data_IF_869109966798
#
_entry.id   IF_869109966798
#
_cell.length_a   1.000
_cell.length_b   1.000
_cell.length_c   1.000
_cell.angle_alpha   90.00
_cell.angle_beta   90.00
_cell.angle_gamma   90.00
#
_symmetry.space_group_name_H-M   'P 1'
#
loop_
_entity.id
_entity.type
_entity.pdbx_description
1 polymer ?
#
# COMPACT_ATOMS: atom_id res chain seq x y z
N UNK A 1 6.81 16.61 -4.26
CA UNK A 1 6.58 15.61 -2.66
C UNK A 1 6.16 16.06 -1.33
N UNK A 2 5.82 17.10 -1.09
CA UNK A 2 4.46 17.42 -0.53
C UNK A 2 3.29 16.81 0.46
N UNK A 3 2.65 16.73 -1.16
CA UNK A 3 1.17 16.06 -0.74
C UNK A 3 1.30 14.74 -0.38
N UNK A 4 2.60 13.73 -0.42
CA UNK A 4 2.54 12.14 -0.08
C UNK A 4 2.36 11.98 1.53
N UNK A 5 1.54 11.37 2.12
CA UNK A 5 1.45 11.06 3.14
C UNK A 5 2.09 9.91 3.49
N UNK A 6 2.52 8.58 3.16
CA UNK A 6 2.79 7.42 3.27
C UNK A 6 2.80 6.88 1.99
N UNK A 7 4.52 6.02 2.26
CA UNK A 7 4.53 5.18 0.91
C UNK A 7 4.76 3.81 1.44
N UNK A 8 4.49 2.59 1.19
CA UNK A 8 4.89 1.15 0.94
C UNK A 8 6.11 0.74 1.24
N UNK A 9 6.36 -0.10 2.08
CA UNK A 9 7.75 -0.39 1.81
C UNK A 9 7.79 -1.65 1.00
N UNK A 10 8.78 -1.99 0.36
CA UNK A 10 9.44 -3.48 -0.57
C UNK A 10 9.41 -3.99 0.13
N UNK A 11 8.81 -5.39 -0.36
CA UNK A 11 8.65 -6.82 0.21
C UNK A 11 7.37 -6.63 1.41
N UNK A 12 6.34 -5.41 1.19
CA UNK A 12 5.54 -5.23 2.21
C UNK A 12 4.25 -6.25 1.93
N UNK A 13 2.99 -6.09 2.82
CA UNK A 13 1.97 -6.83 2.18
C UNK A 13 0.79 -5.89 1.61
N UNK A 14 1.51 -4.52 1.37
CA UNK A 14 0.94 -3.40 0.61
C UNK A 14 -0.24 -4.06 -0.53
N UNK A 15 -0.99 -3.57 -1.15
CA UNK A 15 -1.71 -3.30 -1.66
C UNK A 15 -2.06 -5.01 -2.56
N UNK A 16 -1.56 -5.60 -3.63
CA UNK A 16 -1.44 -6.91 -3.90
C UNK A 16 -0.34 -7.89 -3.92
N UNK A 17 -0.08 -9.10 -4.03
CA UNK A 17 0.86 -10.37 -4.70
C UNK A 17 1.67 -9.33 -5.81
N UNK A 18 2.98 -8.82 -5.85
CA UNK A 18 3.61 -8.61 -6.93
C UNK A 18 4.75 -9.08 -6.58
N UNK A 19 5.05 -10.77 -6.99
CA UNK A 19 5.66 -11.66 -6.36
C UNK A 19 7.40 -11.27 -8.14
N UNK A 20 8.44 -11.71 -7.84
CA UNK A 20 8.98 -12.01 -8.94
C UNK A 20 9.62 -13.59 -8.81
N UNK A 21 10.87 -13.82 -9.11
CA UNK A 21 11.11 -14.96 -9.89
C UNK A 21 11.73 -15.78 -8.69
N UNK A 22 11.86 -15.13 -7.40
CA UNK A 22 12.88 -15.41 -6.10
C UNK A 22 11.80 -15.46 -5.27
N UNK A 23 10.95 -14.24 -4.84
CA UNK A 23 10.26 -14.22 -3.22
C UNK A 23 8.83 -14.37 -3.71
N UNK A 24 7.90 -14.82 -3.04
CA UNK A 24 6.34 -15.29 -3.77
C UNK A 24 5.63 -14.77 -1.96
N UNK A 25 4.55 -14.27 -2.55
CA UNK A 25 3.28 -13.84 -1.76
C UNK A 25 4.24 -12.69 -1.15
N UNK A 26 5.19 -11.62 -2.17
CA UNK A 26 5.30 -10.25 -1.77
C UNK A 26 4.56 -8.60 -2.56
N UNK A 27 4.94 -8.14 -1.91
CA UNK A 27 4.73 -6.80 -2.94
C UNK A 27 5.66 -5.92 -2.89
N UNK A 28 6.22 -6.23 -4.34
CA UNK A 28 7.78 -5.70 -4.93
C UNK A 28 7.43 -4.44 -5.25
N UNK A 29 6.58 -3.41 -4.89
CA UNK A 29 6.67 -2.24 -5.59
C UNK A 29 6.44 -1.00 -4.14
N UNK A 30 6.58 0.04 -4.55
CA UNK A 30 5.70 0.98 -3.47
C UNK A 30 4.90 1.76 -4.29
N UNK A 31 4.00 2.01 -3.41
CA UNK A 31 2.26 2.42 -3.46
C UNK A 31 2.64 3.66 -2.83
N UNK A 32 2.57 5.06 -3.51
CA UNK A 32 2.12 6.39 -3.09
C UNK A 32 0.89 6.46 -2.91
N UNK A 33 1.02 6.97 -1.17
CA UNK A 33 -1.03 7.36 -0.49
C UNK A 33 -0.51 8.86 -0.33
N UNK A 34 -1.23 10.27 -1.56
CA UNK A 34 -1.15 11.41 -0.91
C UNK A 34 -2.12 11.51 0.20
N UNK A 35 -1.95 12.72 1.23
CA UNK A 35 -3.26 13.04 1.56
C UNK A 35 -4.37 13.41 0.46
N UNK A 36 -5.63 13.18 1.23
CA UNK A 36 -6.97 13.45 0.12
C UNK A 36 -6.90 12.25 -0.94
N UNK A 37 -6.35 11.25 -0.62
CA UNK A 37 -6.20 10.22 -1.54
C UNK A 37 -7.17 9.98 -2.89
N UNK A 38 -8.06 9.86 -2.41
CA UNK A 38 -9.50 9.51 -3.20
C UNK A 38 -9.64 10.84 -4.17
N UNK A 39 -9.56 12.60 -3.29
CA UNK A 39 -9.23 13.97 -3.93
C UNK A 39 -8.30 13.91 -5.10
N UNK A 40 -6.97 13.45 -4.63
CA UNK A 40 -6.16 14.02 -5.76
C UNK A 40 -5.54 12.83 -6.57
N UNK A 41 -5.96 11.55 -6.26
CA UNK A 41 -5.84 10.51 -7.39
C UNK A 41 -5.24 10.38 -8.82
N UNK A 42 -6.12 11.29 -8.95
CA UNK A 42 -6.48 11.54 -10.92
C UNK A 42 -5.51 13.25 -11.42
N UNK A 43 -5.31 13.50 -10.14
CA UNK A 43 -4.40 15.29 -10.48
C UNK A 43 -2.97 15.20 -9.59
N UNK A 44 -2.28 14.05 -8.88
CA UNK A 44 -1.33 13.82 -8.49
C UNK A 44 0.04 14.02 -9.57
N UNK A 45 0.41 15.16 -9.38
CA UNK A 45 1.99 14.77 -10.22
C UNK A 45 2.77 13.74 -10.00
N UNK A 46 3.12 13.24 -11.50
CA UNK A 46 3.96 12.17 -10.98
C UNK A 46 5.26 12.59 -11.73
N UNK A 47 6.27 12.14 -11.15
CA UNK A 47 7.64 12.47 -11.61
C UNK A 47 8.88 11.60 -11.65
N UNK A 48 9.41 11.75 -12.81
CA UNK A 48 10.27 10.52 -13.19
C UNK A 48 11.86 10.34 -12.15
N UNK A 49 11.98 9.38 -11.04
CA UNK A 49 12.91 8.90 -10.57
C UNK A 49 14.19 9.25 -10.62
N UNK A 50 14.68 9.15 -12.12
CA UNK A 50 15.54 9.10 -12.81
C UNK A 50 15.90 9.46 -14.17
N UNK A 51 17.21 9.93 -14.86
CA UNK A 51 17.54 10.04 -16.13
C UNK A 51 17.07 8.83 -16.90
N UNK A 52 16.75 8.89 -18.23
CA UNK A 52 16.50 7.81 -19.11
C UNK A 52 15.41 8.45 -20.32
N UNK A 53 15.11 7.10 -20.75
CA UNK A 53 14.27 7.14 -22.08
C UNK A 53 12.85 6.49 -21.58
N UNK A 54 11.39 6.95 -22.11
CA UNK A 54 10.57 6.45 -21.85
C UNK A 54 10.31 5.68 -23.14
N UNK A 55 10.35 4.56 -23.29
CA UNK A 55 10.20 2.95 -24.83
C UNK A 55 8.93 2.76 -24.68
N UNK A 56 8.19 2.46 -23.84
CA UNK A 56 6.43 1.87 -23.47
C UNK A 56 6.05 2.91 -23.18
N UNK A 57 4.72 2.49 -23.28
CA UNK A 57 3.28 2.77 -22.74
C UNK A 57 2.57 1.82 -22.50
N UNK A 58 2.52 0.82 -22.14
CA UNK A 58 1.52 -0.21 -21.14
C UNK A 58 0.21 0.42 -21.14
N UNK A 59 -1.18 -0.39 -22.31
CA UNK A 59 -2.32 -0.07 -21.62
C UNK A 59 -2.82 -1.63 -21.08
N UNK A 60 -4.07 -1.62 -20.33
CA UNK A 60 -4.36 -2.65 -19.84
C UNK A 60 -6.10 -3.42 -20.84
N UNK A 61 -5.72 -4.40 -21.48
CA UNK A 61 -6.56 -5.08 -22.11
C UNK A 61 -7.28 -5.74 -21.63
N UNK A 62 -8.43 -6.11 -21.55
CA UNK A 62 -9.72 -7.06 -21.15
C UNK A 62 -9.22 -7.64 -19.48
N UNK A 63 -8.79 -6.62 -18.70
CA UNK A 63 -8.53 -7.01 -17.20
C UNK A 63 -9.87 -7.15 -16.43
N UNK A 64 -11.02 -6.24 -16.86
CA UNK A 64 -12.03 -6.16 -15.81
C UNK A 64 -11.51 -4.73 -15.43
N UNK A 65 -12.53 -4.20 -14.56
CA UNK A 65 -12.24 -3.09 -13.73
C UNK A 65 -11.18 -2.99 -12.86
N UNK A 66 -10.19 -2.13 -12.94
CA UNK A 66 -9.00 -2.92 -11.73
C UNK A 66 -9.60 -2.71 -10.01
N UNK A 67 -8.51 -3.16 -9.14
CA UNK A 67 -9.63 -3.07 -8.49
C UNK A 67 -9.75 -1.60 -7.59
N UNK A 68 -7.99 -0.60 -7.94
CA UNK A 68 -8.20 0.38 -7.52
C UNK A 68 -9.45 1.55 -7.71
N UNK A 69 -9.69 0.89 -9.47
CA UNK A 69 -10.91 1.88 -9.72
C UNK A 69 -12.06 1.88 -9.18
N UNK A 70 -12.71 0.13 -9.06
CA UNK A 70 -13.55 -0.33 -8.48
C UNK A 70 -13.86 0.77 -6.50
N UNK A 71 -12.73 0.46 -6.16
CA UNK A 71 -12.38 0.99 -4.76
C UNK A 71 -12.66 2.67 -4.88
N UNK A 72 -12.34 3.12 -5.57
CA UNK A 72 -12.79 4.64 -6.52
C UNK A 72 -14.01 4.77 -6.09
N UNK A 73 -14.83 4.50 -7.07
CA UNK A 73 -16.17 4.26 -6.95
C UNK A 73 -17.10 4.11 -6.43
N UNK A 74 -16.66 2.94 -5.44
CA UNK A 74 -17.47 2.78 -4.08
C UNK A 74 -17.00 3.57 -2.78
N UNK A 75 -16.21 4.00 -2.88
CA UNK A 75 -15.83 5.01 -1.69
C UNK A 75 -16.73 6.80 -1.95
N UNK A 76 -16.31 6.98 -3.06
CA UNK A 76 -16.62 8.09 -3.54
C UNK A 76 -18.18 8.12 -4.38
N UNK A 77 -18.40 7.43 -5.07
CA UNK A 77 -19.55 7.40 -5.77
C UNK A 77 -19.42 7.93 -6.94
N UNK A 78 -18.28 8.30 -7.38
CA UNK A 78 -17.98 9.37 -8.71
C UNK A 78 -17.17 8.73 -9.55
N UNK A 79 -17.59 8.81 -10.93
CA UNK A 79 -16.86 8.09 -11.87
C UNK A 79 -14.80 8.98 -12.35
N UNK A 80 -13.89 8.15 -12.79
CA UNK A 80 -12.49 8.87 -12.94
C UNK A 80 -13.29 9.79 -14.34
N UNK A 81 -12.20 11.31 -14.23
CA UNK A 81 -12.20 11.60 -15.47
C UNK A 81 -12.08 11.49 -17.04
N UNK A 82 -13.33 11.47 -18.00
CA UNK A 82 -12.87 10.66 -19.15
C UNK A 82 -11.58 10.90 -19.87
N UNK A 83 -11.12 11.73 -19.80
CA UNK A 83 -9.97 12.07 -20.38
C UNK A 83 -8.68 11.90 -19.50
N UNK A 84 -8.75 10.59 -18.42
CA UNK A 84 -7.62 9.88 -17.57
C UNK A 84 -7.48 8.88 -18.05
N UNK A 85 -6.34 8.66 -18.86
CA UNK A 85 -5.57 7.53 -19.33
C UNK A 85 -4.97 6.64 -18.35
N UNK A 86 -5.50 5.38 -17.89
CA UNK A 86 -4.65 4.62 -17.06
C UNK A 86 -3.71 3.32 -17.91
N UNK A 87 -3.10 4.34 -17.56
CA UNK A 87 -0.85 3.44 -17.99
C UNK A 87 -0.22 2.89 -17.24
N UNK A 88 0.59 2.27 -17.68
CA UNK A 88 2.36 1.81 -17.08
C UNK A 88 3.09 2.79 -17.83
N UNK A 89 3.97 2.99 -17.40
CA UNK A 89 4.98 3.70 -18.36
C UNK A 89 6.82 3.36 -17.88
N UNK A 90 6.95 3.10 -18.89
CA UNK A 90 8.20 2.09 -18.56
C UNK A 90 9.65 3.24 -19.11
N UNK A 91 10.41 3.53 -18.04
CA UNK A 91 11.81 4.24 -18.48
C UNK A 91 13.22 3.04 -18.44
N UNK A 92 13.92 3.55 -19.50
CA UNK A 92 15.00 2.64 -19.31
C UNK A 92 16.19 3.58 -18.61
N UNK A 93 16.48 3.39 -17.37
CA UNK A 93 17.22 3.97 -16.81
C UNK A 93 18.62 4.16 -17.60
N UNK A 94 19.13 5.15 -17.65
CA UNK A 94 20.72 5.69 -18.34
C UNK A 94 21.78 5.02 -17.42
N UNK A 95 21.78 5.09 -16.23
CA UNK A 95 22.91 4.58 -15.54
C UNK A 95 22.73 3.32 -14.75
N UNK A 96 21.66 2.17 -15.17
CA UNK A 96 21.24 0.72 -15.00
C UNK A 96 20.20 0.49 -16.27
N UNK A 97 20.89 0.77 -17.62
CA UNK A 97 19.94 0.17 -18.73
C UNK A 97 19.54 -1.24 -19.08
N UNK A 98 19.71 -2.07 -17.87
CA UNK A 98 19.52 -3.91 -18.16
C UNK A 98 18.05 -3.84 -17.21
N UNK A 99 17.73 -2.64 -16.44
CA UNK A 99 16.67 -2.15 -15.53
C UNK A 99 15.11 -1.58 -16.43
N UNK A 100 14.66 -1.66 -15.51
CA UNK A 100 12.89 -1.09 -16.35
C UNK A 100 12.34 -0.74 -14.89
N UNK A 101 12.37 1.22 -15.08
CA UNK A 101 11.39 1.55 -14.20
C UNK A 101 10.02 1.55 -14.53
N UNK A 102 8.94 0.93 -14.24
CA UNK A 102 7.70 1.21 -14.26
C UNK A 102 6.70 1.53 -13.79
N UNK A 103 6.18 2.42 -13.93
CA UNK A 103 5.24 3.42 -12.92
C UNK A 103 3.92 3.08 -13.38
N UNK A 104 3.05 2.89 -12.65
CA UNK A 104 1.58 2.10 -12.39
C UNK A 104 0.91 3.72 -12.78
N UNK A 105 -0.61 3.29 -13.19
CA UNK A 105 -1.53 4.07 -13.11
C UNK A 105 -1.09 5.67 -13.13
N UNK A 106 -0.51 5.56 -14.73
CA UNK A 106 0.01 7.41 -14.65
C UNK A 106 -0.85 7.45 -16.34
N UNK A 107 -1.40 8.47 -16.50
CA UNK A 107 -1.85 9.43 -17.21
C UNK A 107 -0.73 10.28 -17.63
N UNK A 108 0.39 10.00 -18.80
CA UNK A 108 1.35 10.82 -18.91
C UNK A 108 0.87 11.96 -19.66
N UNK A 109 1.67 12.77 -19.52
CA UNK A 109 1.39 14.42 -20.36
C UNK A 109 1.82 14.27 -21.76
N UNK A 110 0.72 14.90 -22.34
CA UNK A 110 0.34 15.04 -24.28
C UNK A 110 1.59 15.17 -25.30
N UNK A 111 3.34 15.70 -24.52
CA UNK A 111 4.71 15.29 -25.13
C UNK A 111 4.87 13.98 -25.44
N UNK A 112 4.52 13.29 -24.07
CA UNK A 112 5.16 12.01 -24.31
C UNK A 112 4.18 10.85 -24.95
N UNK A 113 2.85 10.98 -24.50
CA UNK A 113 1.98 10.00 -26.03
C UNK A 113 2.06 10.47 -27.34
N UNK A 114 2.49 11.94 -27.45
CA UNK A 114 3.17 12.29 -29.15
C UNK A 114 4.03 11.18 -29.73
N UNK A 115 5.10 11.20 -28.71
CA UNK A 115 6.51 10.30 -29.09
C UNK A 115 6.40 8.99 -28.44
N UNK A 116 5.61 8.54 -27.97
CA UNK A 116 5.17 6.93 -27.66
C UNK A 116 4.24 6.71 -27.61
N UNK A 117 3.75 5.41 -28.71
CA UNK A 117 2.30 5.43 -28.77
C UNK A 117 1.85 4.16 -28.02
N UNK A 118 1.21 4.24 -27.31
CA UNK A 118 0.18 3.58 -25.92
C UNK A 118 0.18 2.14 -26.67
N UNK A 119 0.53 1.17 -26.31
CA UNK A 119 0.37 -0.14 -26.75
C UNK A 119 0.06 -1.21 -25.57
N UNK A 120 -0.71 -2.29 -25.97
CA UNK A 120 -1.18 -3.52 -25.15
C UNK A 120 -0.35 -3.98 -24.59
N UNK A 121 -0.19 -4.28 -23.37
CA UNK A 121 1.26 -5.16 -22.46
C UNK A 121 1.42 -6.50 -23.02
N UNK A 122 0.12 -6.77 -23.24
CA UNK A 122 0.46 -8.47 -24.44
C UNK A 122 0.95 -8.35 -25.77
N UNK A 123 0.36 -7.08 -26.58
CA UNK A 123 1.38 -7.45 -27.85
C UNK A 123 3.26 -6.68 -27.56
N UNK A 124 2.91 -5.74 -26.90
CA UNK A 124 4.67 -5.53 -26.01
C UNK A 124 5.08 -7.09 -25.96
N UNK A 125 4.70 -7.55 -24.83
CA UNK A 125 5.64 -9.02 -24.77
C UNK A 125 5.57 -10.12 -25.58
N UNK A 126 4.48 -9.74 -26.71
CA UNK A 126 5.25 -10.46 -27.98
C UNK A 126 5.64 -10.25 -28.92
N UNK A 127 6.39 -9.15 -28.40
CA UNK A 127 7.02 -8.24 -29.74
C UNK A 127 6.00 -7.48 -30.88
N UNK A 128 4.76 -7.74 -31.12
CA UNK A 128 4.05 -7.02 -31.70
C UNK A 128 4.37 -5.76 -32.08
N UNK A 129 4.16 -4.78 -30.74
CA UNK A 129 4.44 -3.55 -30.27
C UNK A 129 5.71 -3.60 -30.00
N UNK A 130 6.42 -2.51 -30.75
CA UNK A 130 8.00 -2.49 -30.63
C UNK A 130 8.04 -1.35 -29.56
N UNK A 131 9.21 -1.25 -28.74
CA UNK A 131 9.67 0.50 -28.67
C UNK A 131 9.45 1.21 -29.34
N UNK A 132 9.29 2.04 -28.80
CA UNK A 132 9.39 3.72 -29.56
C UNK A 132 11.18 4.10 -29.49
N UNK A 133 11.25 4.36 -30.91
CA UNK A 133 12.86 4.64 -31.38
C UNK A 133 12.55 6.53 -31.77
N UNK A 134 13.62 7.55 -31.97
CA UNK A 134 14.09 6.96 -30.40
C UNK A 134 13.55 7.26 -28.72
N UNK A 135 11.93 7.08 -28.73
CA UNK A 135 11.89 7.39 -27.44
C UNK A 135 11.41 8.61 -27.39
N UNK A 136 11.00 8.90 -25.63
CA UNK A 136 11.02 9.96 -24.94
C UNK A 136 12.37 10.49 -24.22
N UNK A 137 12.84 11.09 -24.35
CA UNK A 137 13.54 11.67 -23.07
C UNK A 137 13.08 12.29 -21.92
N UNK A 138 13.41 11.47 -20.41
CA UNK A 138 13.29 11.96 -19.49
C UNK A 138 14.57 12.53 -18.26
N UNK A 139 14.30 13.26 -17.95
CA UNK A 139 15.21 13.88 -16.30
C UNK A 139 14.89 13.38 -15.24
N UNK A 140 15.58 13.11 -14.24
CA UNK A 140 15.24 12.86 -12.68
C UNK A 140 14.52 14.17 -12.11
N UNK A 141 13.41 13.90 -11.76
CA UNK A 141 12.38 15.17 -11.10
C UNK A 141 11.47 15.96 -11.90
N UNK A 142 11.53 15.69 -13.07
CA UNK A 142 10.74 15.96 -14.45
C UNK A 142 9.39 15.26 -14.43
N UNK A 143 8.38 16.32 -14.38
CA UNK A 143 6.59 15.77 -14.51
C UNK A 143 6.39 14.84 -16.05
N UNK A 144 6.15 13.36 -15.36
CA UNK A 144 5.46 13.01 -16.79
C UNK A 144 4.58 12.59 -17.12
N UNK A 145 2.98 12.71 -15.89
CA UNK A 145 1.73 12.72 -16.12
C UNK A 145 1.28 13.25 -14.41
N UNK A 146 -0.22 12.43 -14.32
CA UNK A 146 -0.65 12.43 -13.26
C UNK A 146 -1.00 11.06 -12.72
N UNK A 147 -1.37 11.01 -11.38
CA UNK A 147 -1.64 9.90 -11.35
C UNK A 147 -1.74 8.68 -9.89
N UNK A 148 -1.19 7.72 -9.47
CA UNK A 148 -1.10 7.17 -9.07
C UNK A 148 0.09 6.74 -8.21
N UNK A 149 0.98 6.29 -9.58
CA UNK A 149 2.29 6.52 -9.66
C UNK A 149 2.97 5.36 -8.87
N UNK A 150 2.65 4.15 -8.34
CA UNK A 150 3.34 3.25 -8.06
C UNK A 150 4.26 2.79 -8.87
N UNK A 151 5.47 1.88 -8.24
CA UNK A 151 6.68 2.21 -8.91
C UNK A 151 6.79 0.52 -8.48
N UNK A 152 7.67 -0.10 -9.65
CA UNK A 152 7.96 -1.10 -10.05
C UNK A 152 9.64 -1.21 -10.58
N UNK A 153 10.64 -1.63 -9.88
CA UNK A 153 11.72 -1.98 -10.34
C UNK A 153 11.91 -3.21 -10.95
N UNK A 154 12.58 -3.70 -12.47
CA UNK A 154 12.43 -5.49 -12.66
C UNK A 154 13.51 -5.40 -13.63
N UNK A 155 14.42 -6.25 -13.20
CA UNK A 155 15.78 -6.87 -13.93
C UNK A 155 15.16 -8.08 -14.55
N UNK A 156 15.49 -7.83 -15.90
CA UNK A 156 14.81 -9.43 -15.95
C UNK A 156 16.68 -10.00 -16.42
N UNK A 157 16.21 -11.10 -15.91
CA UNK A 157 17.38 -12.33 -16.05
C UNK A 157 17.44 -13.20 -17.13
N UNK A 158 16.80 -13.74 -17.65
CA UNK A 158 16.78 -13.94 -18.90
C UNK A 158 15.16 -13.55 -20.15
N UNK A 159 15.21 -14.20 -20.85
CA UNK A 159 13.92 -13.97 -21.77
C UNK A 159 14.40 -12.27 -22.57
N UNK A 160 13.35 -11.63 -23.20
CA UNK A 160 13.95 -10.69 -24.32
C UNK A 160 13.80 -9.44 -24.03
N UNK A 161 14.33 -9.29 -22.41
CA UNK A 161 13.94 -8.38 -21.78
C UNK A 161 12.98 -7.38 -22.16
N UNK A 162 11.67 -7.62 -22.50
CA UNK A 162 10.87 -6.77 -22.96
C UNK A 162 9.54 -6.77 -22.06
N UNK A 163 9.01 -5.75 -21.27
CA UNK A 163 8.23 -5.88 -19.88
C UNK A 163 6.82 -6.90 -20.18
N UNK A 164 6.41 -7.69 -18.73
CA UNK A 164 5.79 -8.57 -18.97
C UNK A 164 4.50 -7.88 -18.11
N UNK A 165 3.13 -8.10 -18.83
CA UNK A 165 1.96 -8.38 -17.59
C UNK A 165 1.96 -9.43 -16.58
N UNK A 166 2.68 -10.22 -16.73
CA UNK A 166 2.66 -11.71 -15.64
C UNK A 166 3.35 -11.45 -14.22
N UNK A 167 3.23 -10.64 -13.06
CA UNK A 167 3.66 -10.30 -12.08
C UNK A 167 3.07 -11.05 -10.85
N UNK A 168 2.30 -11.51 -11.18
CA UNK A 168 2.18 -12.16 -9.94
C UNK A 168 2.29 -13.80 -9.56
N UNK A 169 1.68 -14.86 -8.61
CA UNK A 169 1.85 -16.46 -8.85
C UNK A 169 0.69 -16.50 -9.50
N UNK A 170 -0.69 -15.92 -9.54
CA UNK A 170 -1.79 -16.30 -10.52
C UNK A 170 -1.70 -16.19 -11.66
N UNK A 171 -0.68 -15.08 -12.39
CA UNK A 171 -0.50 -14.81 -13.98
C UNK A 171 0.28 -15.88 -14.23
N UNK A 172 1.61 -16.10 -13.44
CA UNK A 172 2.43 -16.95 -13.70
C UNK A 172 1.47 -18.30 -13.83
N UNK A 173 1.54 -18.65 -13.33
CA UNK A 173 0.41 -20.08 -12.99
C UNK A 173 -1.00 -20.41 -14.33
N UNK A 174 -1.45 -19.23 -14.65
CA UNK A 174 -2.37 -18.89 -15.65
C UNK A 174 -1.71 -18.83 -17.54
N UNK A 175 -0.38 -18.09 -17.38
CA UNK A 175 -0.04 -17.72 -18.56
C UNK A 175 1.94 -18.18 -18.48
N UNK A 176 1.97 -18.74 -17.71
CA UNK A 176 3.20 -19.11 -17.62
C UNK A 176 4.04 -19.93 -18.80
N UNK A 177 3.39 -20.08 -19.80
CA UNK A 177 3.90 -21.08 -21.04
C UNK A 177 4.01 -19.83 -22.30
N UNK A 178 3.40 -18.61 -21.79
CA UNK A 178 3.58 -16.96 -22.89
C UNK A 178 5.45 -17.21 -22.77
N UNK A 179 6.26 -16.47 -23.86
CA UNK A 179 6.75 -15.48 -23.95
C UNK A 179 6.66 -14.87 -22.68
N UNK A 180 7.97 -13.99 -22.30
CA UNK A 180 8.56 -13.41 -21.33
C UNK A 180 7.62 -13.48 -19.75
N UNK A 181 6.39 -14.46 -19.67
CA UNK A 181 5.74 -14.47 -18.27
C UNK A 181 6.83 -16.14 -17.96
N UNK A 182 7.68 -16.58 -18.82
CA UNK A 182 8.69 -17.89 -18.62
C UNK A 182 9.90 -16.66 -18.21
N UNK A 183 10.37 -15.67 -18.19
CA UNK A 183 11.21 -14.80 -18.13
C UNK A 183 11.77 -14.60 -16.50
N UNK A 184 12.99 -15.22 -16.14
CA UNK A 184 13.21 -15.13 -14.95
C UNK A 184 13.62 -13.41 -14.77
N UNK A 185 12.82 -12.92 -13.62
CA UNK A 185 13.04 -11.46 -13.14
C UNK A 185 13.38 -11.37 -11.83
N UNK A 186 14.06 -10.51 -11.55
CA UNK A 186 14.70 -9.71 -10.02
C UNK A 186 14.00 -8.55 -9.91
N UNK A 187 12.82 -8.42 -8.58
CA UNK A 187 12.42 -6.72 -8.58
C UNK A 187 13.60 -6.52 -7.59
N UNK A 188 13.07 -4.93 -7.66
CA UNK A 188 14.06 -4.46 -6.46
C UNK A 188 13.63 -2.52 -5.95
N UNK A 189 13.89 -2.47 -5.33
CA UNK A 189 13.04 -0.84 -4.95
C UNK A 189 13.84 0.19 -5.60
N UNK A 190 12.58 1.12 -6.06
CA UNK A 190 13.18 2.28 -6.48
C UNK A 190 14.24 3.18 -5.78
N UNK A 191 14.14 3.02 -4.34
CA UNK A 191 14.90 3.90 -3.84
C UNK A 191 16.18 3.28 -3.23
N UNK A 192 17.01 2.02 -4.25
CA UNK A 192 17.84 1.36 -4.43
C UNK A 192 18.88 2.21 -5.81
N UNK A 193 18.00 2.85 -7.08
CA UNK A 193 18.44 3.29 -8.04
C UNK A 193 17.58 4.91 -8.43
N UNK A 194 16.57 5.37 -7.61
CA UNK A 194 16.59 6.75 -7.44
C UNK A 194 17.54 7.76 -7.75
N UNK A 195 17.78 8.49 -7.58
CA UNK A 195 18.78 9.69 -8.18
C UNK A 195 18.71 10.72 -6.34
N UNK A 196 20.12 11.11 -6.32
CA UNK A 196 20.52 11.82 -4.80
C UNK A 196 19.32 13.21 -4.67
N UNK A 197 19.42 13.39 -5.83
CA UNK A 197 19.01 15.33 -6.32
C UNK A 197 17.16 14.57 -6.16
N UNK A 198 16.47 13.63 -6.63
CA UNK A 198 15.28 13.13 -6.26
C UNK A 198 15.07 12.68 -4.68
N UNK A 199 15.70 11.88 -4.11
CA UNK A 199 16.24 11.60 -2.58
C UNK A 199 16.38 12.29 -1.75
N UNK A 200 16.66 13.62 -1.87
CA UNK A 200 16.58 14.99 -1.13
C UNK A 200 15.59 15.20 -0.62
N UNK A 201 14.38 15.23 -1.59
CA UNK A 201 13.15 15.80 -0.93
C UNK A 201 12.19 14.43 -0.48
N UNK A 202 12.92 13.30 -0.12
CA UNK A 202 12.33 12.97 0.91
C UNK A 202 12.71 12.75 2.12
N UNK A 203 13.84 13.23 2.52
CA UNK A 203 14.89 13.65 3.68
C UNK A 203 14.62 15.06 3.74
N UNK A 204 14.28 15.73 3.32
CA UNK A 204 13.02 17.34 3.52
C UNK A 204 12.33 17.10 4.12
N UNK A 205 11.43 15.93 3.92
CA UNK A 205 9.92 15.86 4.38
C UNK A 205 10.33 14.81 5.70
N UNK A 206 10.64 13.76 5.98
CA UNK A 206 11.32 12.97 6.72
C UNK A 206 12.45 12.90 7.27
N UNK A 207 12.71 12.41 8.87
CA UNK A 207 14.21 11.81 8.62
C UNK A 207 14.08 10.05 8.76
N UNK A 208 15.03 9.96 6.60
CA UNK A 208 14.61 9.01 6.58
C UNK A 208 15.84 8.58 5.68
N UNK A 209 16.31 7.64 6.01
CA UNK A 209 17.13 6.63 4.98
C UNK A 209 16.58 5.74 3.51
N UNK A 210 17.47 5.41 2.57
CA UNK A 210 16.62 4.42 1.53
C UNK A 210 16.37 3.34 2.06
N UNK A 211 17.08 2.33 3.10
CA UNK A 211 16.72 1.26 3.43
C UNK A 211 15.52 1.32 4.48
N UNK A 212 14.84 2.15 4.80
CA UNK A 212 13.75 2.25 5.74
C UNK A 212 12.50 2.11 4.68
N UNK A 213 12.95 2.21 3.41
CA UNK A 213 11.09 1.73 2.40
C UNK A 213 11.62 0.55 1.96
N UNK A 214 12.72 -0.36 2.57
CA UNK A 214 12.76 -1.93 2.27
C UNK A 214 12.59 -2.89 3.37
N UNK A 215 11.60 -3.40 3.34
CA UNK A 215 11.05 -5.28 4.04
C UNK A 215 12.96 -6.28 3.70
N UNK A 216 13.82 -6.13 4.41
CA UNK A 216 14.97 -6.52 4.32
C UNK A 216 14.70 -8.48 3.76
N UNK A 217 15.11 -8.85 3.21
CA UNK A 217 15.14 -10.48 2.80
C UNK A 217 15.18 -11.24 3.85
N UNK A 218 15.99 -11.23 4.77
CA UNK A 218 16.07 -11.70 5.80
C UNK A 218 15.02 -11.81 6.95
N UNK A 219 14.67 -10.58 7.08
CA UNK A 219 12.96 -10.24 8.09
C UNK A 219 11.83 -10.78 7.32
N UNK A 220 11.86 -10.49 5.96
CA UNK A 220 10.41 -11.49 5.16
C UNK A 220 11.18 -12.80 5.53
N UNK A 221 11.52 -13.65 5.14
CA UNK A 221 12.25 -14.49 5.15
C UNK A 221 11.54 -15.47 6.66
N UNK A 222 12.48 -14.61 7.99
CA UNK A 222 11.76 -14.83 9.31
C UNK A 222 10.23 -15.05 9.79
N UNK A 223 9.56 -14.09 8.68
CA UNK A 223 8.29 -13.85 8.77
C UNK A 223 7.56 -13.95 7.60
N UNK A 224 7.33 -14.63 6.78
CA UNK A 224 6.41 -15.07 5.21
C UNK A 224 5.26 -14.79 5.61
N UNK A 225 4.69 -13.80 4.55
CA UNK A 225 3.35 -13.44 3.83
C UNK A 225 2.87 -14.69 3.42
N UNK A 226 1.38 -14.17 3.83
CA UNK A 226 0.08 -15.45 3.24
C UNK A 226 -0.74 -14.83 2.47
N UNK A 227 -0.72 -15.58 1.15
CA UNK A 227 -1.80 -14.88 -0.16
C UNK A 227 -3.06 -16.40 -0.54
N UNK A 228 -3.97 -15.94 -0.40
CA UNK A 228 -4.97 -16.45 -1.50
C UNK A 228 -5.19 -15.41 -2.54
N UNK A 229 -4.65 -16.35 -3.92
CA UNK A 229 -4.31 -15.80 -5.30
C UNK A 229 -3.28 -14.69 -5.26
N UNK A 230 -3.73 -13.58 -5.47
CA UNK A 230 -2.96 -12.28 -5.39
C UNK A 230 -3.65 -11.33 -4.21
N UNK A 231 -4.48 -11.88 -3.38
CA UNK A 231 -5.00 -10.89 -2.49
C UNK A 231 -3.90 -11.31 -0.85
N UNK A 232 -3.49 -11.07 0.02
CA UNK A 232 -2.62 -11.16 1.05
C UNK A 232 -4.14 -11.34 2.48
N UNK A 233 -3.63 -12.55 2.98
CA UNK A 233 -4.73 -12.74 4.10
C UNK A 233 -4.77 -11.54 5.45
N UNK A 234 -3.28 -10.98 5.10
CA UNK A 234 -3.10 -9.61 5.92
C UNK A 234 -2.73 -8.48 5.24
N UNK A 235 -3.21 -7.55 4.65
CA UNK A 235 -3.10 -6.44 3.39
C UNK A 235 -3.06 -5.27 4.47
N UNK A 236 -1.96 -4.11 3.99
CA UNK A 236 -1.91 -3.05 4.11
C UNK A 236 -1.04 -2.93 6.17
N UNK A 237 -1.14 -3.89 6.58
CA UNK A 237 -1.04 -3.69 8.09
C UNK A 237 0.71 -3.77 8.02
N UNK A 238 1.25 -2.57 8.73
CA UNK A 238 2.78 -2.34 8.91
C UNK A 238 3.77 -2.19 7.74
N UNK A 239 2.79 -2.46 6.52
CA UNK A 239 3.43 -2.07 5.03
C UNK A 239 3.98 -0.82 4.55
N UNK A 240 3.37 0.51 5.28
CA UNK A 240 3.52 1.47 4.97
C UNK A 240 4.55 2.17 5.98
N UNK A 241 5.38 3.18 5.55
CA UNK A 241 6.68 4.17 6.26
C UNK A 241 5.85 5.73 5.87
N UNK A 242 5.28 6.09 7.36
CA UNK A 242 5.04 7.43 7.06
C UNK A 242 6.03 8.45 7.11
N UNK A 243 5.45 9.35 6.08
CA UNK A 243 6.26 10.56 5.64
C UNK A 243 6.29 12.04 6.72
N UNK A 244 4.31 11.71 6.73
CA UNK A 244 3.92 13.21 6.79
C UNK A 244 2.84 13.38 7.58
N UNK A 245 2.29 14.07 8.53
CA UNK A 245 1.12 14.11 9.55
C UNK A 245 -0.01 14.61 8.80
N UNK A 246 -1.04 14.34 9.45
CA UNK A 246 -2.54 15.50 8.91
C UNK A 246 -2.32 16.76 9.94
N UNK A 247 -1.85 17.62 9.27
CA UNK A 247 -2.18 18.96 10.42
C UNK A 247 -3.36 19.15 10.84
N UNK A 248 -3.57 18.88 12.11
CA UNK A 248 -4.74 19.15 13.04
C UNK A 248 -5.08 18.14 13.68
N UNK A 249 -3.84 17.44 14.14
CA UNK A 249 -2.78 16.84 15.84
C UNK A 249 -1.81 17.29 16.32
N UNK A 250 -2.11 18.44 16.47
CA UNK A 250 -0.61 19.21 17.36
C UNK A 250 -0.59 18.36 18.45
N UNK A 251 0.60 17.92 18.02
CA UNK A 251 1.38 16.99 19.58
C UNK A 251 2.63 18.47 19.99
N UNK A 252 2.33 19.09 20.98
CA UNK A 252 2.92 19.90 21.29
C UNK A 252 4.79 19.47 21.81
N UNK A 253 5.96 20.50 21.23
CA UNK A 253 7.02 20.17 21.04
C UNK A 253 7.65 19.54 22.46
N UNK A 254 8.42 18.43 22.01
CA UNK A 254 9.49 17.71 23.01
C UNK A 254 10.30 18.73 23.70
N UNK A 255 10.32 18.81 25.07
CA UNK A 255 11.11 19.17 26.32
C UNK A 255 11.40 18.13 27.51
N UNK A 256 12.58 17.72 26.89
CA UNK A 256 13.30 16.66 28.20
C UNK A 256 12.61 15.64 29.06
N UNK A 257 13.12 14.37 28.26
CA UNK A 257 12.80 13.56 29.50
C UNK A 257 13.57 13.50 30.89
N UNK A 258 13.97 12.54 31.30
CA UNK A 258 12.57 11.20 31.85
C UNK A 258 11.77 11.42 32.92
N UNK A 259 10.73 10.48 33.15
CA UNK A 259 10.12 10.08 34.21
C UNK A 259 8.75 9.29 33.81
N UNK A 260 9.05 7.80 34.38
CA UNK A 260 8.12 6.88 33.94
C UNK A 260 6.86 7.09 34.78
N UNK A 261 5.47 7.46 33.75
CA UNK A 261 4.08 7.81 33.69
C UNK A 261 3.21 6.92 32.58
N UNK A 262 3.27 5.67 32.86
CA UNK A 262 2.47 4.61 32.13
C UNK A 262 1.04 5.56 31.50
N UNK A 263 0.57 5.89 30.58
CA UNK A 263 -0.04 7.13 29.84
C UNK A 263 -1.67 5.99 29.90
N UNK A 264 -2.12 6.54 31.09
CA UNK A 264 -3.93 5.93 31.19
C UNK A 264 -4.73 5.84 29.87
N UNK A 265 -5.18 4.71 29.68
CA UNK A 265 -6.40 4.39 28.79
C UNK A 265 -7.61 5.61 28.92
N UNK A 266 -7.82 6.45 27.55
CA UNK A 266 -8.79 7.04 27.76
C UNK A 266 -10.28 6.97 27.95
N UNK A 267 -11.21 7.70 28.63
CA UNK A 267 -12.07 6.99 29.52
C UNK A 267 -13.24 6.73 28.28
N UNK A 268 -14.07 6.32 28.49
CA UNK A 268 -15.22 5.87 27.44
C UNK A 268 -16.03 6.44 26.77
N UNK A 269 -16.29 7.57 27.81
CA UNK A 269 -16.98 8.96 27.40
C UNK A 269 -16.04 9.26 25.97
N UNK A 270 -14.74 9.56 26.13
CA UNK A 270 -13.77 10.50 25.75
C UNK A 270 -13.66 9.26 24.12
N UNK A 271 -13.34 7.92 24.23
CA UNK A 271 -13.60 7.43 23.18
C UNK A 271 -14.71 7.29 22.10
N UNK A 272 -16.37 7.23 22.72
CA UNK A 272 -17.21 7.12 22.32
C UNK A 272 -17.20 8.60 21.04
N UNK A 273 -16.62 9.55 21.25
CA UNK A 273 -16.64 11.06 20.63
C UNK A 273 -17.95 11.14 19.94
N UNK A 274 -19.43 11.74 21.08
CA UNK A 274 -20.21 11.20 21.29
C UNK A 274 -20.97 10.64 20.44
N UNK A 275 -20.74 9.21 19.86
CA UNK A 275 -21.59 7.86 19.31
C UNK A 275 -22.56 7.38 20.56
N UNK A 276 -23.85 7.13 20.72
CA UNK A 276 -24.54 5.68 20.88
C UNK A 276 -23.62 4.85 21.34
N UNK A 277 -23.00 4.41 22.86
CA UNK A 277 -22.69 3.27 23.40
C UNK A 277 -23.43 2.02 23.49
N UNK A 278 -23.31 1.26 22.67
CA UNK A 278 -24.21 -0.28 22.50
C UNK A 278 -23.25 -1.24 23.53
N UNK A 279 -22.39 -1.32 23.91
CA UNK A 279 -21.98 -1.94 24.81
C UNK A 279 -20.21 -1.47 25.00
N UNK A 280 -19.47 -1.77 26.11
CA UNK A 280 -18.50 -1.95 26.31
C UNK A 280 -17.64 -2.89 27.56
N UNK A 281 -16.41 -3.49 27.11
CA UNK A 281 -15.46 -4.16 27.88
C UNK A 281 -14.17 -3.33 27.87
N UNK A 282 -13.57 -4.21 29.76
CA UNK A 282 -12.43 -3.59 29.68
C UNK A 282 -11.67 -4.56 30.24
N UNK A 283 -10.33 -4.94 30.25
CA UNK A 283 -9.46 -5.76 30.51
C UNK A 283 -7.86 -5.67 30.75
N UNK A 284 -7.23 -6.35 31.27
CA UNK A 284 -5.64 -6.63 31.30
C UNK A 284 -5.60 -8.79 30.37
N UNK A 285 -4.38 -7.91 29.58
CA UNK A 285 -4.07 -9.15 29.22
C UNK A 285 -5.44 -10.03 28.22
N UNK A 286 -5.16 -11.71 27.88
CA UNK A 286 -6.49 -12.09 27.16
C UNK A 286 -7.58 -12.29 27.79
N UNK A 287 -8.10 -12.46 27.28
CA UNK A 287 -9.80 -12.40 27.51
C UNK A 287 -10.66 -13.35 26.89
N UNK A 288 -11.58 -13.97 27.13
CA UNK A 288 -12.13 -15.26 26.65
C UNK A 288 -13.45 -14.46 26.17
N UNK A 289 -13.90 -14.32 25.07
CA UNK A 289 -14.70 -14.59 23.98
C UNK A 289 -16.68 -14.06 24.63
N UNK A 290 -16.81 -12.67 24.47
CA UNK A 290 -18.03 -12.15 24.56
C UNK A 290 -19.00 -12.16 23.96
N UNK A 291 -20.87 -12.42 23.80
CA UNK A 291 -21.52 -12.71 23.19
C UNK A 291 -21.96 -10.77 22.89
N UNK A 292 -22.36 -10.43 21.94
CA UNK A 292 -23.35 -8.99 22.14
C UNK A 292 -24.65 -9.30 20.52
N UNK A 293 -25.72 -8.87 21.58
CA UNK A 293 -26.91 -9.14 20.18
C UNK A 293 -27.07 -7.01 19.80
N UNK A 294 -27.03 -6.97 18.91
CA UNK A 294 -27.20 -5.73 17.93
C UNK A 294 -28.11 -5.53 16.70
N UNK A 295 -28.92 -4.75 16.86
CA UNK A 295 -30.14 -4.27 15.86
C UNK A 295 -29.90 -3.21 14.61
N UNK A 296 -28.73 -3.20 14.99
CA UNK A 296 -28.22 -1.69 14.01
C UNK A 296 -27.10 -1.58 13.70
N UNK A 297 -26.64 -0.77 12.68
CA UNK A 297 -24.98 -0.98 12.23
C UNK A 297 -24.42 -0.55 13.46
N UNK A 298 -23.01 -0.92 13.63
CA UNK A 298 -22.52 -0.76 14.77
C UNK A 298 -21.19 -0.64 14.32
N UNK A 299 -20.47 0.44 14.74
CA UNK A 299 -18.88 0.20 15.22
C UNK A 299 -17.58 -0.29 16.25
N UNK A 300 -16.70 -0.50 15.93
CA UNK A 300 -15.52 -1.11 17.26
C UNK A 300 -14.21 0.09 17.34
N UNK A 301 -14.61 0.60 18.95
CA UNK A 301 -13.92 1.55 19.02
C UNK A 301 -12.57 0.93 20.09
N UNK A 302 -11.32 0.13 19.99
CA UNK A 302 -10.20 -0.65 20.60
C UNK A 302 -9.28 0.58 21.32
N UNK A 303 -8.82 0.60 22.62
CA UNK A 303 -7.74 1.41 22.86
C UNK A 303 -6.96 0.37 23.81
N UNK A 304 -6.01 0.81 23.34
CA UNK A 304 -4.49 -0.67 24.76
C UNK A 304 -3.71 0.47 25.03
N UNK A 305 -2.82 0.42 25.89
CA UNK A 305 -1.60 0.94 26.83
C UNK A 305 -0.41 0.55 26.11
N UNK A 306 -0.46 -0.41 25.29
CA UNK A 306 0.49 -1.27 25.01
C UNK A 306 0.20 -2.44 24.10
N UNK A 307 1.77 -3.02 23.45
CA UNK A 307 1.17 -4.56 22.89
C UNK A 307 1.96 -5.83 23.45
N UNK A 308 1.92 -6.74 22.68
CA UNK A 308 1.29 -7.03 21.96
C UNK A 308 -0.41 -7.39 22.16
N UNK A 309 -1.23 -6.87 21.22
CA UNK A 309 -2.55 -7.74 21.32
C UNK A 309 -3.23 -7.40 19.97
N UNK A 310 -4.47 -8.68 20.18
CA UNK A 310 -4.97 -8.81 18.64
C UNK A 310 -6.42 -9.13 19.24
N UNK A 311 -7.74 -8.60 18.43
CA UNK A 311 -9.04 -8.19 18.33
C UNK A 311 -9.42 -9.05 17.65
N UNK A 312 -10.36 -10.08 17.98
CA UNK A 312 -10.96 -10.84 17.10
C UNK A 312 -12.29 -10.43 17.25
N UNK A 313 -13.09 -10.35 15.85
CA UNK A 313 -14.78 -10.77 16.03
C UNK A 313 -15.23 -11.99 15.24
N UNK A 314 -16.21 -12.28 15.87
CA UNK A 314 -17.59 -13.38 14.68
C UNK A 314 -18.77 -12.68 14.92
N UNK A 315 -18.98 -12.45 13.48
CA UNK A 315 -20.61 -11.33 13.20
C UNK A 315 -21.28 -12.70 12.11
N UNK A 316 -20.97 -14.31 12.51
CA UNK A 316 -21.38 -15.29 11.98
C UNK A 316 -20.78 -16.31 10.76
N UNK A 317 -19.63 -15.65 10.56
CA UNK A 317 -19.07 -16.33 9.06
C UNK A 317 -17.36 -16.42 10.05
N UNK A 318 -17.39 -16.87 11.53
CA UNK A 318 -16.13 -16.99 11.99
C UNK A 318 -15.35 -15.85 12.75
N UNK A 319 -14.72 -16.25 13.22
CA UNK A 319 -13.47 -15.65 13.87
C UNK A 319 -12.28 -14.41 12.76
N UNK A 320 -12.57 -12.89 12.25
CA UNK A 320 -11.73 -12.52 11.89
C UNK A 320 -10.90 -11.73 12.55
N UNK A 321 -9.82 -11.23 12.41
CA UNK A 321 -8.64 -10.04 13.94
C UNK A 321 -9.46 -8.40 12.82
N UNK A 322 -9.58 -7.75 13.77
CA UNK A 322 -10.00 -6.47 13.79
C UNK A 322 -9.26 -5.53 13.98
N UNK A 323 -8.30 -5.83 14.72
CA UNK A 323 -7.11 -4.76 15.36
C UNK A 323 -6.03 -5.88 16.03
N UNK A 324 -4.89 -5.49 15.49
CA UNK A 324 -3.59 -6.37 16.04
C UNK A 324 -2.26 -5.20 16.46
N UNK A 325 -2.09 -5.54 17.38
CA UNK A 325 -0.95 -4.53 17.87
C UNK A 325 0.39 -5.57 17.80
N UNK A 326 1.64 -4.46 17.69
CA UNK A 326 2.51 -5.48 18.10
C UNK A 326 3.44 -4.60 19.17
N UNK A 327 4.60 -5.74 19.82
CA UNK A 327 5.11 -5.13 21.19
C UNK A 327 5.10 -3.54 21.39
N UNK A 328 5.17 -2.95 22.00
CA UNK A 328 4.71 -1.49 22.61
C UNK A 328 4.11 -0.98 23.59
N UNK A 329 4.52 -0.30 24.36
CA UNK A 329 4.16 0.47 25.83
C UNK A 329 3.04 1.78 25.46
N UNK A 330 2.96 2.52 24.26
CA UNK A 330 2.51 3.42 23.97
C UNK A 330 0.76 3.56 24.20
N UNK A 331 -0.16 4.27 24.50
CA UNK A 331 -1.53 4.40 24.35
C UNK A 331 -1.78 4.18 22.94
N UNK A 332 -2.50 3.49 22.16
CA UNK A 332 -3.22 3.22 20.61
C UNK A 332 -4.80 3.08 20.90
N UNK A 333 -5.25 3.96 19.92
CA UNK A 333 -6.71 3.92 19.80
C UNK A 333 -6.87 3.26 18.31
N UNK A 334 -7.76 2.08 18.20
CA UNK A 334 -8.30 1.93 17.01
C UNK A 334 -10.07 2.25 16.62
N UNK A 335 -10.32 2.42 15.27
CA UNK A 335 -11.50 2.57 15.11
C UNK A 335 -12.17 1.98 13.87
N UNK A 336 -13.24 0.99 13.94
CA UNK A 336 -12.98 0.10 12.80
C UNK A 336 -14.61 1.23 11.80
N UNK A 337 -14.79 0.19 10.58
CA UNK A 337 -16.04 0.91 9.75
C UNK A 337 -16.77 0.06 10.68
N UNK A 338 -18.25 0.27 10.19
CA UNK A 338 -19.39 -0.11 10.29
C UNK A 338 -19.48 -1.18 10.19
N UNK A 339 -19.94 -2.08 10.86
CA UNK A 339 -20.62 -3.78 11.04
C UNK A 339 -22.20 -3.40 10.49
N UNK A 340 -22.93 -4.33 10.10
CA UNK A 340 -24.62 -4.98 9.80
C UNK A 340 -24.71 -5.94 9.90
N UNK A 341 -24.31 -6.46 11.33
CA UNK A 341 -24.30 -7.76 11.59
C UNK A 341 -25.55 -8.12 13.16
N UNK A 342 -26.45 -9.21 13.33
CA UNK A 342 -27.30 -8.98 14.73
C UNK A 342 -26.72 -9.68 15.62
N UNK A 343 -25.53 -10.06 15.69
CA UNK A 343 -24.62 -11.19 16.55
C UNK A 343 -23.27 -10.42 16.64
N UNK A 344 -22.47 -10.88 17.52
CA UNK A 344 -20.83 -10.20 17.45
C UNK A 344 -20.57 -10.56 19.07
N UNK A 345 -19.56 -12.21 18.35
CA UNK A 345 -18.65 -12.04 19.00
C UNK A 345 -17.20 -11.60 19.39
N UNK A 346 -16.60 -10.95 20.25
CA UNK A 346 -15.32 -10.69 20.37
C UNK A 346 -13.98 -11.53 21.51
N UNK A 347 -13.51 -11.44 20.79
CA UNK A 347 -12.28 -12.42 21.49
C UNK A 347 -11.00 -11.57 21.76
N UNK A 348 -10.25 -11.56 22.74
CA UNK A 348 -9.06 -10.35 22.71
C UNK A 348 -7.66 -11.44 23.31
N UNK A 349 -6.66 -11.34 22.70
CA UNK A 349 -5.25 -12.34 23.09
C UNK A 349 -4.79 -10.87 23.16
N UNK A 350 -4.12 -10.46 24.37
CA UNK A 350 -2.90 -9.95 24.39
C UNK A 350 -1.89 -10.30 25.63
N UNK A 351 -0.70 -9.54 25.91
CA UNK A 351 0.48 -9.86 26.89
C UNK A 351 -0.45 -9.22 28.01
N UNK A 352 0.30 -10.21 29.19
CA UNK A 352 -0.85 -10.54 30.35
C UNK A 352 -0.68 -8.69 30.66
N UNK A 353 0.49 -8.15 30.59
CA UNK A 353 0.85 -6.59 31.45
C UNK A 353 -0.10 -4.92 30.18
N UNK A 354 -1.08 -5.74 29.33
CA UNK A 354 -1.82 -4.93 28.42
C UNK A 354 -3.10 -4.78 28.92
N UNK A 355 -3.18 -3.65 29.39
CA UNK A 355 -4.81 -3.49 29.32
C UNK A 355 -5.28 -2.48 28.31
N UNK A 356 -6.33 -2.67 27.85
CA UNK A 356 -7.08 -2.68 26.73
C UNK A 356 -8.61 -1.96 27.29
N UNK A 357 -9.32 -1.29 26.66
CA UNK A 357 -11.02 -1.45 26.42
C UNK A 357 -11.22 -1.54 24.88
N UNK A 358 -12.57 -1.98 25.17
CA UNK A 358 -13.33 -2.03 23.63
C UNK A 358 -14.65 -1.28 23.90
N UNK A 359 -15.25 -0.20 22.51
CA UNK A 359 -16.52 -0.15 23.20
C UNK A 359 -17.25 -0.62 21.78
N UNK A 360 -18.68 -0.61 21.56
CA UNK A 360 -18.83 -0.86 20.42
C UNK A 360 -20.63 0.30 21.06
N UNK A 361 -20.34 1.26 19.61
CA UNK A 361 -20.98 2.29 19.17
C UNK A 361 -21.87 2.23 17.72
N UNK A 362 -23.15 3.01 18.37
CA UNK A 362 -23.99 2.92 16.71
C UNK A 362 -23.55 3.72 15.76
N UNK A 363 -23.61 3.21 14.40
CA UNK A 363 -23.23 4.25 13.19
C UNK A 363 -24.20 4.42 12.28
#
# INVERSE_FOLDING_TARGET
MSDIERISMFRSNAGHDYSDSFESCCSMKHYYRPFDYYEKRFTQPIFSPVDGVILYIGVDENSGEASWLRDYKETTGKQPPDDYLDTKVFIRPDKAPNLWVRLHHVSPVQEILDSVAPSSGMDQMFGTATPASPGFRVRAGQNIGVGLGEISIERHLTGNGVPSPCTSGKTQSEWGQLPGCQAKRQFHSIFEFMTDDVFSDYVELADVERSDFIVSLAERSSAPLRCEGEKFETRDIGGYLQLQEIEGETSAPISSAPEESKESLPSVESLAKQNQIIGSLAGEGSSISQEFKISSAYGLIIASDGGPIEVKINTGDGYRVIYNRPAGDSVATYESDAFVASDLSVAVEATASVSWKLLIVTR
#
